data_IF_574353568884
#
_entry.id   IF_574353568884
#
_cell.length_a   1.000
_cell.length_b   1.000
_cell.length_c   1.000
_cell.angle_alpha   90.00
_cell.angle_beta   90.00
_cell.angle_gamma   90.00
#
_symmetry.space_group_name_H-M   'P 1'
#
loop_
_entity.id
_entity.type
_entity.pdbx_description
1 polymer ?
#
# COMPACT_ATOMS: atom_id res chain seq x y z
N UNK A 1 1.25 25.07 -24.86
CA UNK A 1 0.78 24.39 -23.46
C UNK A 1 0.27 22.87 -22.97
N UNK A 2 -0.04 22.41 -24.11
CA UNK A 2 -0.16 20.64 -23.65
C UNK A 2 1.01 19.73 -23.43
N UNK A 3 2.02 20.15 -23.52
CA UNK A 3 3.23 19.26 -23.16
C UNK A 3 3.46 19.63 -21.92
N UNK A 4 3.09 20.52 -20.64
CA UNK A 4 3.71 20.70 -19.76
C UNK A 4 3.19 19.91 -18.93
N UNK A 5 1.06 20.06 -18.91
CA UNK A 5 0.27 19.43 -18.77
C UNK A 5 0.48 17.90 -18.11
N UNK A 6 1.09 17.05 -18.99
CA UNK A 6 1.13 15.62 -19.34
C UNK A 6 2.13 15.33 -18.16
N UNK A 7 3.40 15.92 -17.75
CA UNK A 7 4.11 15.79 -16.55
C UNK A 7 4.31 16.53 -15.70
N UNK A 8 3.02 17.69 -15.46
CA UNK A 8 3.14 18.24 -13.53
C UNK A 8 2.26 16.83 -13.11
N UNK A 9 1.38 15.41 -13.29
CA UNK A 9 1.01 14.65 -11.93
C UNK A 9 2.54 13.73 -11.94
N UNK A 10 3.50 14.07 -13.06
CA UNK A 10 4.22 13.01 -12.40
C UNK A 10 5.62 13.48 -10.99
N UNK A 11 5.56 15.23 -11.91
CA UNK A 11 6.48 15.97 -10.47
C UNK A 11 5.72 16.13 -9.66
N UNK A 12 4.15 16.51 -9.53
CA UNK A 12 3.65 16.04 -8.32
C UNK A 12 3.77 14.72 -7.56
N UNK A 13 3.77 14.23 -8.09
CA UNK A 13 3.83 12.83 -7.16
C UNK A 13 5.14 12.34 -6.86
N UNK A 14 6.04 12.91 -7.49
CA UNK A 14 7.35 12.95 -7.36
C UNK A 14 7.78 13.71 -6.18
N UNK A 15 7.04 15.09 -6.02
CA UNK A 15 7.09 16.05 -4.98
C UNK A 15 6.85 15.58 -3.69
N UNK A 16 5.51 15.13 -3.72
CA UNK A 16 4.61 14.01 -2.54
C UNK A 16 5.67 13.27 -2.13
N UNK A 17 6.03 12.38 -2.81
CA UNK A 17 7.04 11.55 -2.05
C UNK A 17 8.38 11.74 -2.01
N UNK A 18 8.55 12.71 -2.31
CA UNK A 18 9.86 13.27 -1.44
C UNK A 18 9.46 13.88 -0.32
N UNK A 19 8.55 14.41 -0.26
CA UNK A 19 8.09 15.38 1.23
C UNK A 19 7.55 14.37 1.86
N UNK A 20 6.93 13.43 1.65
CA UNK A 20 6.80 12.22 2.36
C UNK A 20 8.11 11.20 3.25
N UNK A 21 9.47 11.58 3.06
CA UNK A 21 10.61 11.15 3.21
C UNK A 21 10.62 12.21 3.94
N UNK A 22 11.05 13.28 4.37
CA UNK A 22 11.36 14.54 4.64
C UNK A 22 10.44 14.58 6.30
N UNK A 23 9.50 14.36 6.07
CA UNK A 23 8.25 13.89 7.47
C UNK A 23 8.08 12.88 8.30
N UNK A 24 9.31 12.33 8.03
CA UNK A 24 9.19 10.62 8.46
C UNK A 24 9.27 10.94 9.84
N UNK A 25 8.55 10.70 10.84
CA UNK A 25 7.95 10.55 12.50
C UNK A 25 8.48 9.14 12.74
N UNK A 26 8.56 8.69 14.23
CA UNK A 26 8.33 7.79 14.69
C UNK A 26 6.80 7.53 14.99
N UNK A 27 6.52 6.41 14.12
CA UNK A 27 5.15 5.78 14.33
C UNK A 27 4.57 5.39 16.27
N UNK A 28 4.20 6.65 16.54
CA UNK A 28 3.85 6.44 18.00
C UNK A 28 2.14 5.66 18.18
N UNK A 29 1.46 4.91 18.36
CA UNK A 29 0.39 4.41 18.17
C UNK A 29 -0.75 5.28 17.87
N UNK A 30 -1.37 5.71 16.53
CA UNK A 30 -2.43 6.00 15.94
C UNK A 30 -4.23 5.68 17.06
N UNK A 31 -3.94 5.16 17.88
CA UNK A 31 -5.10 4.68 18.38
C UNK A 31 -4.68 4.92 20.09
N UNK A 32 -5.06 6.24 20.87
CA UNK A 32 -4.88 6.12 21.84
C UNK A 32 -5.32 5.41 23.06
N UNK A 33 -6.26 5.07 22.45
CA UNK A 33 -7.46 3.42 23.55
C UNK A 33 -5.98 2.28 23.18
N UNK A 34 -5.65 1.62 22.73
CA UNK A 34 -4.37 0.65 22.24
C UNK A 34 -3.21 0.68 23.07
N UNK A 35 -2.67 2.44 23.23
CA UNK A 35 -1.60 2.70 23.89
C UNK A 35 -1.63 2.74 25.84
N UNK A 36 -3.18 3.19 25.75
CA UNK A 36 -3.25 3.03 27.23
C UNK A 36 -3.60 2.10 27.98
N UNK A 37 -4.24 0.98 27.28
CA UNK A 37 -4.55 -0.44 27.87
C UNK A 37 -2.90 -1.28 27.74
N UNK A 38 -1.98 -0.83 26.61
CA UNK A 38 -0.65 -1.85 26.83
C UNK A 38 -0.13 -1.08 27.88
N UNK A 39 0.28 0.38 27.96
CA UNK A 39 0.41 1.00 29.51
C UNK A 39 -0.04 0.30 30.51
N UNK A 40 -1.44 0.74 30.70
CA UNK A 40 -2.00 0.19 31.56
C UNK A 40 -1.66 -1.13 32.40
N UNK A 41 -1.42 -2.10 31.09
CA UNK A 41 -1.09 -3.57 31.56
C UNK A 41 0.54 -3.36 31.76
N UNK A 42 1.38 -2.92 31.47
CA UNK A 42 2.88 -2.76 31.65
C UNK A 42 2.80 -2.32 33.21
N UNK A 43 1.91 -1.09 33.75
CA UNK A 43 1.94 -0.80 35.06
C UNK A 43 1.62 -1.75 35.91
N UNK A 44 1.37 -2.71 35.60
CA UNK A 44 0.77 -3.94 36.24
C UNK A 44 1.79 -5.35 36.42
N UNK A 45 2.92 -4.88 35.87
CA UNK A 45 4.23 -5.88 35.39
C UNK A 45 3.48 -6.89 34.48
N UNK A 46 3.09 -6.47 33.66
CA UNK A 46 2.39 -7.33 32.43
C UNK A 46 3.12 -6.63 30.86
N UNK A 47 4.21 -7.59 30.53
CA UNK A 47 4.87 -7.60 29.40
C UNK A 47 4.22 -7.83 28.26
N UNK A 48 2.99 -8.39 27.98
CA UNK A 48 1.73 -8.58 27.35
C UNK A 48 1.29 -7.70 25.76
N UNK A 49 1.32 -6.22 26.94
CA UNK A 49 1.47 -4.92 25.95
C UNK A 49 2.43 -4.70 25.31
N UNK A 50 3.87 -5.11 25.40
CA UNK A 50 4.72 -4.77 24.39
C UNK A 50 4.52 -5.49 23.23
N UNK A 51 4.77 -4.47 22.11
CA UNK A 51 4.75 -5.35 20.72
C UNK A 51 3.33 -4.89 20.32
N UNK A 52 2.26 -4.06 20.49
CA UNK A 52 1.14 -4.43 20.49
C UNK A 52 1.06 -3.50 18.76
N UNK A 53 1.74 -2.27 19.07
CA UNK A 53 1.53 -1.44 17.93
C UNK A 53 2.13 -2.27 16.59
N UNK A 54 2.97 -3.03 16.44
CA UNK A 54 3.49 -4.12 15.86
C UNK A 54 2.84 -5.07 15.33
N UNK A 55 1.88 -5.79 16.50
CA UNK A 55 0.91 -6.50 15.85
C UNK A 55 -0.32 -5.45 14.92
N UNK A 56 -0.34 -4.37 15.55
CA UNK A 56 -1.63 -3.79 14.49
C UNK A 56 -1.26 -3.19 13.34
N UNK A 57 0.07 -2.91 13.02
CA UNK A 57 0.40 -2.59 11.58
C UNK A 57 0.44 -3.89 10.53
N UNK A 58 1.10 -4.93 11.49
CA UNK A 58 0.80 -6.13 11.13
C UNK A 58 -0.31 -6.59 10.50
N UNK A 59 -1.30 -6.78 11.25
CA UNK A 59 -2.63 -6.71 10.69
C UNK A 59 -3.31 -5.80 9.94
N UNK A 60 -3.02 -4.61 10.10
CA UNK A 60 -3.62 -3.70 8.68
C UNK A 60 -2.74 -3.85 6.91
N UNK A 61 -1.62 -4.38 7.66
CA UNK A 61 -0.61 -4.45 5.96
C UNK A 61 -1.23 -5.77 5.07
N UNK A 62 -2.06 -6.70 5.98
CA UNK A 62 -2.51 -7.64 5.15
C UNK A 62 -3.59 -7.62 4.06
N UNK A 63 -4.48 -6.78 4.70
CA UNK A 63 -5.58 -6.47 3.59
C UNK A 63 -5.03 -5.56 2.21
N UNK A 64 -3.86 -4.96 2.23
CA UNK A 64 -3.21 -4.41 1.62
C UNK A 64 -2.17 -5.14 0.57
N UNK A 65 -1.77 -6.35 1.10
CA UNK A 65 -1.13 -7.23 0.52
C UNK A 65 -1.55 -7.94 -0.21
N UNK A 66 -3.01 -8.34 0.28
CA UNK A 66 -3.83 -9.87 -0.35
C UNK A 66 -4.82 -8.80 -1.68
N UNK A 67 -4.62 -7.43 -1.70
CA UNK A 67 -5.67 -6.45 -2.81
C UNK A 67 -4.54 -6.47 -3.99
N UNK A 68 -3.12 -6.18 -3.57
CA UNK A 68 -1.48 -6.07 -4.27
C UNK A 68 -1.90 -7.36 -5.04
N UNK A 69 -1.76 -8.37 -4.65
CA UNK A 69 -1.99 -10.01 -4.92
C UNK A 69 -2.89 -9.96 -5.92
N UNK A 70 -4.14 -9.76 -5.38
CA UNK A 70 -5.02 -9.94 -6.72
C UNK A 70 -4.95 -9.61 -7.75
N UNK A 71 -4.76 -7.94 -7.73
CA UNK A 71 -4.71 -6.88 -8.51
C UNK A 71 -3.44 -7.21 -9.80
N UNK A 72 -2.75 -7.84 -9.10
CA UNK A 72 -1.41 -8.19 -9.99
C UNK A 72 -1.47 -9.84 -10.70
N UNK A 73 -2.00 -10.61 -10.08
CA UNK A 73 -3.14 -11.82 -10.95
C UNK A 73 -4.15 -11.42 -11.80
N UNK A 74 -4.91 -10.80 -11.90
CA UNK A 74 -5.83 -9.75 -12.89
C UNK A 74 -5.08 -9.35 -13.76
N UNK A 75 -3.97 -8.80 -13.61
CA UNK A 75 -3.45 -7.95 -14.21
C UNK A 75 -2.78 -9.09 -15.52
N UNK A 76 -2.27 -9.80 -14.99
CA UNK A 76 -1.40 -10.61 -15.55
C UNK A 76 -2.87 -11.79 -16.10
N UNK A 77 -3.49 -11.70 -15.75
CA UNK A 77 -4.45 -12.78 -16.67
C UNK A 77 -4.89 -12.26 -17.65
N UNK A 78 -5.29 -10.49 -17.14
CA UNK A 78 -5.64 -9.85 -18.85
C UNK A 78 -5.08 -9.69 -19.74
N UNK A 79 -3.80 -9.33 -19.41
CA UNK A 79 -2.82 -8.71 -20.98
C UNK A 79 -2.34 -10.06 -21.58
N UNK A 80 -2.56 -11.10 -20.84
CA UNK A 80 -1.89 -12.23 -22.11
C UNK A 80 -3.37 -12.92 -23.02
N UNK A 81 -4.98 -12.20 -22.48
CA UNK A 81 -5.72 -12.74 -23.73
C UNK A 81 -5.70 -11.67 -24.29
N UNK A 82 -5.37 -10.77 -24.44
CA UNK A 82 -5.10 -8.93 -25.34
C UNK A 82 -4.18 -9.62 -26.54
N UNK A 83 -3.41 -10.64 -26.54
CA UNK A 83 -2.76 -11.06 -27.80
C UNK A 83 -3.25 -12.12 -28.68
N UNK A 84 -4.11 -11.49 -29.29
CA UNK A 84 -4.54 -12.62 -30.74
C UNK A 84 -3.96 -11.62 -31.59
N UNK A 85 -2.58 -12.39 -32.04
CA UNK A 85 -2.17 -12.01 -33.39
C UNK A 85 -2.78 -12.04 -34.21
N UNK A 86 -3.41 -11.11 -34.66
CA UNK A 86 -3.97 -10.39 -36.25
C UNK A 86 -2.93 -11.24 -37.61
N UNK A 87 -3.39 -12.36 -38.06
CA UNK A 87 -2.70 -12.72 -38.77
C UNK A 87 -3.32 -11.80 -40.12
N UNK A 88 -2.44 -11.74 -40.96
CA UNK A 88 -2.90 -10.40 -42.11
C UNK A 88 -4.28 -11.73 -43.31
N UNK A 89 -4.79 -12.38 -42.74
CA UNK A 89 -5.86 -13.65 -43.72
C UNK A 89 -6.48 -13.53 -42.40
N UNK A 90 -8.10 -12.77 -42.14
CA UNK A 90 -8.89 -12.87 -40.92
C UNK A 90 -9.63 -14.28 -41.33
N UNK A 91 -9.50 -15.04 -40.33
CA UNK A 91 -10.57 -15.70 -39.72
C UNK A 91 -9.85 -15.84 -38.22
N UNK A 92 -11.13 -16.01 -37.65
CA UNK A 92 -11.54 -15.37 -36.01
C UNK A 92 -11.87 -16.61 -35.58
N UNK A 93 -11.26 -17.85 -34.84
CA UNK A 93 -11.88 -18.50 -33.62
C UNK A 93 -11.76 -17.82 -31.97
#
# INVERSE_FOLDING_TARGET
>A
MYMISKWTPFFVILAVAMLSILCYTDVSAQCAMCSLNAENSAANGNTQGKGLNDGILFLLAIPYLIAIGIGVLWYKKYRKNNAKKVSPFGEQI
#
